data_IF_646247237007
#
_entry.id   IF_646247237007
#
_cell.length_a   1.000
_cell.length_b   1.000
_cell.length_c   1.000
_cell.angle_alpha   90.00
_cell.angle_beta   90.00
_cell.angle_gamma   90.00
#
_symmetry.space_group_name_H-M   'P 1'
#
loop_
_entity.id
_entity.type
_entity.pdbx_description
1 polymer ?
#
# COMPACT_ATOMS: atom_id res chain seq x y z
N UNK A 1 -19.67 -10.90 -5.55
CA UNK A 1 -18.23 -10.97 -5.00
C UNK A 1 -17.73 -9.57 -5.75
N UNK A 2 -18.31 -8.50 -6.14
CA UNK A 2 -18.01 -7.24 -6.12
C UNK A 2 -18.50 -6.46 -4.84
N UNK A 3 -19.40 -6.46 -4.38
CA UNK A 3 -19.82 -6.09 -3.08
C UNK A 3 -18.70 -5.74 -1.73
N UNK A 4 -18.43 -7.62 -1.73
CA UNK A 4 -17.46 -7.23 -0.48
C UNK A 4 -15.97 -6.65 -0.49
N UNK A 5 -16.27 -6.34 -1.68
CA UNK A 5 -14.57 -5.30 -1.61
C UNK A 5 -15.11 -3.81 -1.81
N UNK A 6 -16.20 -3.75 -1.93
CA UNK A 6 -17.05 -1.93 -1.88
C UNK A 6 -17.43 -1.82 -0.08
N UNK A 7 -17.75 -2.73 0.48
CA UNK A 7 -17.86 -3.04 1.65
C UNK A 7 -16.30 -2.71 2.67
N UNK A 8 -15.15 -3.64 2.00
CA UNK A 8 -14.35 -3.38 2.40
C UNK A 8 -13.69 -1.97 2.48
N UNK A 9 -14.24 -1.44 1.13
CA UNK A 9 -13.20 0.05 1.07
C UNK A 9 -14.21 0.92 1.89
N UNK A 10 -15.56 0.58 1.83
CA UNK A 10 -16.24 1.68 3.08
C UNK A 10 -15.93 1.79 4.15
N UNK A 11 -15.31 -0.02 5.13
CA UNK A 11 -14.69 -0.15 6.13
C UNK A 11 -13.69 0.36 6.23
N UNK A 12 -13.06 0.12 5.44
CA UNK A 12 -11.27 1.39 4.80
C UNK A 12 -11.45 2.12 5.09
N UNK A 13 -12.47 3.46 4.17
CA UNK A 13 -12.69 4.53 4.46
C UNK A 13 -12.68 5.08 6.39
N UNK A 14 -13.51 4.33 6.84
CA UNK A 14 -13.43 4.37 8.69
C UNK A 14 -12.01 4.05 8.84
N UNK A 15 -11.37 3.05 8.99
CA UNK A 15 -10.04 2.30 9.25
C UNK A 15 -9.17 3.50 8.65
N UNK A 16 -8.89 4.14 7.85
CA UNK A 16 -8.07 5.19 6.86
C UNK A 16 -8.39 6.41 8.05
N UNK A 17 -9.70 6.41 7.87
CA UNK A 17 -9.94 7.76 9.45
C UNK A 17 -9.20 7.78 10.45
N UNK A 18 -8.95 6.49 11.13
CA UNK A 18 -8.49 6.10 12.38
C UNK A 18 -6.76 6.16 12.66
N UNK A 19 -6.69 5.71 10.73
CA UNK A 19 -4.38 5.43 11.27
C UNK A 19 -4.55 7.10 10.73
N UNK A 20 -5.16 7.79 10.01
CA UNK A 20 -4.85 9.21 9.89
C UNK A 20 -5.17 9.95 11.44
N UNK A 21 -5.85 9.91 11.70
CA UNK A 21 -5.75 10.25 13.54
C UNK A 21 -4.64 9.76 14.06
N UNK A 22 -3.95 8.47 14.19
CA UNK A 22 -3.21 7.59 14.85
C UNK A 22 -1.91 8.51 14.69
N UNK A 23 -1.51 8.67 13.31
CA UNK A 23 -0.13 9.31 12.38
C UNK A 23 -0.24 11.19 12.81
N UNK A 24 -1.82 11.47 12.51
CA UNK A 24 -1.79 12.79 12.74
C UNK A 24 -1.52 13.03 14.96
N UNK A 25 -1.97 12.40 15.52
CA UNK A 25 -0.90 12.34 16.81
C UNK A 25 0.30 12.30 17.35
N UNK A 26 0.82 11.10 16.48
CA UNK A 26 2.30 10.91 16.64
C UNK A 26 3.15 12.16 16.25
N UNK A 27 2.55 12.97 15.08
CA UNK A 27 3.17 14.03 14.42
C UNK A 27 3.36 15.34 14.88
N UNK A 28 2.41 15.30 16.03
CA UNK A 28 2.07 17.33 16.68
C UNK A 28 3.03 17.47 17.42
N UNK A 29 4.16 17.00 17.86
CA UNK A 29 5.09 17.43 18.89
C UNK A 29 6.31 17.92 18.33
N UNK A 30 7.05 17.65 17.23
CA UNK A 30 8.31 18.24 17.16
C UNK A 30 8.45 18.20 15.50
N UNK A 31 7.50 17.50 14.42
CA UNK A 31 8.08 17.58 13.02
C UNK A 31 7.71 18.15 12.03
N UNK A 32 6.02 18.12 12.39
CA UNK A 32 5.25 18.42 10.72
C UNK A 32 5.79 20.32 10.71
N UNK A 33 6.49 20.60 11.17
CA UNK A 33 7.03 22.50 10.97
C UNK A 33 8.06 22.30 9.88
N UNK A 34 8.65 21.13 9.82
CA UNK A 34 10.26 21.10 8.93
C UNK A 34 10.37 20.44 7.62
N UNK A 35 9.26 19.54 7.40
CA UNK A 35 9.54 19.09 5.31
C UNK A 35 7.61 18.97 5.57
N UNK A 36 7.18 20.30 4.59
CA UNK A 36 5.75 19.76 4.10
C UNK A 36 5.81 19.23 3.31
N UNK A 37 6.53 17.85 2.82
CA UNK A 37 7.01 17.06 1.26
C UNK A 37 7.12 15.57 2.17
N UNK A 38 7.26 15.48 2.75
CA UNK A 38 7.88 14.41 4.34
C UNK A 38 6.58 13.12 3.70
N UNK A 39 7.26 11.95 2.97
CA UNK A 39 6.57 10.99 2.51
C UNK A 39 6.09 10.43 4.10
N UNK A 40 5.11 10.00 4.12
CA UNK A 40 4.03 9.41 5.26
C UNK A 40 4.62 7.86 4.89
N UNK A 41 4.56 6.65 5.64
CA UNK A 41 4.75 5.76 5.84
C UNK A 41 4.15 4.26 6.21
N UNK A 42 3.64 3.97 6.20
CA UNK A 42 2.51 2.64 6.82
C UNK A 42 4.05 1.44 7.66
N UNK A 43 3.48 1.37 8.78
CA UNK A 43 4.47 0.17 9.42
C UNK A 43 3.24 -0.63 9.36
N UNK A 44 3.46 -1.75 10.27
CA UNK A 44 3.40 -3.46 10.21
C UNK A 44 1.82 -3.32 11.09
N UNK A 45 1.77 -2.60 12.33
CA UNK A 45 0.64 -2.65 12.68
C UNK A 45 -0.59 -1.86 11.70
N UNK A 46 -0.15 -1.03 11.14
CA UNK A 46 -1.27 -0.38 9.94
C UNK A 46 -1.16 -1.55 8.91
N UNK A 47 -0.69 -2.44 8.35
CA UNK A 47 -0.30 -3.70 7.07
C UNK A 47 -1.81 -4.48 7.99
N UNK A 48 -1.55 -5.29 9.76
CA UNK A 48 -1.92 -5.94 10.24
C UNK A 48 -3.57 -5.43 10.28
N UNK A 49 -3.86 -4.08 9.99
CA UNK A 49 -5.13 -3.52 10.16
C UNK A 49 -6.00 -4.01 8.80
N UNK A 50 -4.85 -2.84 8.32
CA UNK A 50 -5.69 -3.48 6.57
C UNK A 50 -5.49 -4.80 6.23
N UNK A 51 -4.99 -6.11 7.07
CA UNK A 51 -5.51 -7.21 6.49
C UNK A 51 -6.57 -7.60 7.15
N UNK A 52 -7.05 -7.30 8.29
CA UNK A 52 -8.30 -7.15 9.15
C UNK A 52 -9.24 -6.75 8.85
N UNK A 53 -9.04 -5.47 7.72
CA UNK A 53 -10.28 -4.73 7.02
C UNK A 53 -10.62 -5.46 5.64
N UNK A 54 -9.82 -6.56 5.47
CA UNK A 54 -10.15 -7.01 3.77
C UNK A 54 -10.14 -8.33 3.40
N UNK A 55 -9.46 -9.36 4.65
CA UNK A 55 -9.58 -10.57 4.54
C UNK A 55 -10.68 -10.96 5.48
N UNK A 56 -11.82 -11.41 5.16
CA UNK A 56 -13.03 -12.10 5.90
C UNK A 56 -12.36 -13.68 6.78
N UNK A 57 -13.28 -13.45 8.07
CA UNK A 57 -13.19 -14.89 8.93
C UNK A 57 -11.85 -15.58 9.17
N UNK A 58 -10.88 -16.37 8.12
CA UNK A 58 -10.20 -17.12 8.06
C UNK A 58 -8.81 -16.62 7.81
N UNK A 59 -8.47 -15.51 8.54
CA UNK A 59 -7.29 -14.72 8.44
C UNK A 59 -5.93 -16.05 9.25
N UNK A 60 -5.16 -16.25 8.22
CA UNK A 60 -4.17 -16.67 8.72
C UNK A 60 -3.02 -16.21 7.78
N UNK A 61 -1.91 -15.33 9.09
CA UNK A 61 -0.55 -14.65 8.66
C UNK A 61 0.19 -16.08 9.09
N UNK A 62 0.96 -16.09 7.88
CA UNK A 62 1.90 -17.31 7.75
C UNK A 62 2.75 -16.97 7.61
N UNK A 63 3.69 -15.66 7.54
CA UNK A 63 4.96 -15.07 8.29
C UNK A 63 4.58 -13.85 8.27
N UNK A 64 5.04 -13.60 9.38
CA UNK A 64 5.13 -12.20 9.94
C UNK A 64 6.46 -11.22 9.63
N UNK A 65 7.28 -11.99 9.49
CA UNK A 65 8.93 -11.39 9.10
C UNK A 65 8.30 -10.69 7.64
N UNK A 66 7.93 -11.87 6.62
CA UNK A 66 7.60 -10.98 5.32
C UNK A 66 6.56 -9.58 5.61
N UNK A 67 5.84 -9.30 6.54
CA UNK A 67 5.08 -7.79 7.09
C UNK A 67 6.02 -7.01 7.26
N UNK A 68 6.90 -7.38 7.99
CA UNK A 68 7.87 -6.11 8.62
C UNK A 68 8.66 -6.07 8.03
N UNK A 69 9.26 -6.98 7.01
CA UNK A 69 10.20 -6.75 5.66
C UNK A 69 9.67 -5.69 4.68
N UNK A 70 8.64 -5.68 4.25
CA UNK A 70 7.60 -5.35 3.37
C UNK A 70 7.52 -3.54 3.65
N UNK A 71 7.13 -3.25 4.61
CA UNK A 71 6.37 -1.71 4.99
C UNK A 71 8.11 -1.43 4.98
N UNK A 72 9.70 -2.00 5.44
CA UNK A 72 10.53 -0.89 5.28
C UNK A 72 11.55 -0.89 3.88
N UNK A 73 10.95 -1.68 3.15
CA UNK A 73 11.29 -1.95 1.67
C UNK A 73 10.74 -0.60 1.25
N UNK A 74 9.94 0.33 1.28
CA UNK A 74 9.92 1.30 0.71
C UNK A 74 11.25 2.67 0.94
N UNK A 75 11.12 2.08 2.41
CA UNK A 75 12.63 2.85 3.04
C UNK A 75 13.92 2.52 2.50
N UNK A 76 14.26 1.41 1.89
CA UNK A 76 15.61 0.86 1.71
C UNK A 76 16.35 1.69 1.09
N UNK A 77 17.85 2.12 1.28
CA UNK A 77 18.94 3.19 0.84
C UNK A 77 19.77 1.74 -0.06
N UNK A 78 20.81 2.21 -0.94
CA UNK A 78 21.44 1.77 -1.39
C UNK A 78 22.68 2.84 -1.65
N UNK A 79 23.67 2.58 -1.30
CA UNK A 79 25.14 3.60 -1.11
C UNK A 79 24.97 4.89 -0.69
N UNK A 80 24.15 4.75 -0.02
CA UNK A 80 23.84 6.19 0.86
C UNK A 80 22.75 6.87 -0.57
N UNK A 81 21.65 6.06 -0.92
CA UNK A 81 20.73 6.62 -1.98
C UNK A 81 19.59 5.86 -1.74
N UNK A 82 18.49 6.47 -1.86
CA UNK A 82 17.16 5.92 -1.80
C UNK A 82 16.84 4.97 -2.68
N UNK A 83 16.92 3.99 -2.62
CA UNK A 83 16.47 2.58 -3.92
C UNK A 83 15.40 3.20 -4.79
N UNK A 84 14.33 3.77 -4.02
CA UNK A 84 13.41 4.32 -4.25
C UNK A 84 12.73 5.81 -3.95
N UNK A 85 13.31 6.11 -5.60
CA UNK A 85 13.48 8.19 -5.14
C UNK A 85 11.64 8.57 -5.46
N UNK A 86 11.03 8.01 -5.90
CA UNK A 86 9.79 8.56 -6.13
C UNK A 86 8.56 7.71 -5.15
N UNK A 87 7.62 8.67 -5.21
CA UNK A 87 6.37 7.95 -3.86
C UNK A 87 5.70 6.61 -5.07
N UNK A 88 6.04 6.71 -6.53
CA UNK A 88 5.23 5.71 -6.67
C UNK A 88 6.08 4.05 -6.89
N UNK A 89 7.73 4.80 -7.10
CA UNK A 89 8.33 3.40 -6.79
C UNK A 89 8.29 2.64 -5.24
N UNK A 90 8.30 4.03 -4.29
CA UNK A 90 8.00 2.77 -3.18
C UNK A 90 6.68 2.37 -2.80
N UNK A 91 5.48 3.02 -3.65
CA UNK A 91 4.30 2.57 -3.65
C UNK A 91 4.35 1.00 -4.34
N UNK A 92 5.36 1.16 -5.15
CA UNK A 92 5.40 -0.42 -6.13
C UNK A 92 6.06 -1.42 -5.61
N UNK A 93 7.31 -0.59 -4.46
CA UNK A 93 8.48 -1.38 -3.76
C UNK A 93 7.15 -2.25 -2.92
N UNK A 94 5.98 -1.38 -2.22
CA UNK A 94 5.72 -2.27 -0.84
C UNK A 94 4.52 -3.16 -1.55
N UNK A 95 3.62 -2.96 -2.62
CA UNK A 95 2.86 -3.73 -2.86
C UNK A 95 3.82 -5.13 -3.92
N UNK A 96 5.14 -4.96 -4.48
CA UNK A 96 5.63 -6.08 -5.09
C UNK A 96 6.41 -6.93 -3.82
N UNK A 97 6.84 -6.12 -2.70
CA UNK A 97 6.95 -7.01 -1.57
C UNK A 97 6.20 -7.93 -0.93
N UNK A 98 4.60 -7.41 -1.12
CA UNK A 98 3.56 -8.26 -0.40
C UNK A 98 3.07 -9.13 -1.25
N UNK A 99 3.26 -9.48 -2.49
CA UNK A 99 2.46 -9.76 -3.29
C UNK A 99 3.63 -11.05 -3.62
N UNK A 100 4.71 -11.03 -3.85
CA UNK A 100 6.56 -11.84 -3.73
C UNK A 100 6.62 -12.56 -2.76
N UNK A 101 6.38 -11.83 -1.42
CA UNK A 101 6.65 -12.36 0.00
C UNK A 101 5.45 -13.20 0.69
N UNK A 102 4.13 -13.14 -0.13
CA UNK A 102 2.74 -14.08 0.19
C UNK A 102 2.83 -14.26 2.01
N UNK A 103 2.80 -13.05 2.85
CA UNK A 103 2.61 -13.18 3.98
C UNK A 103 1.49 -13.70 4.77
N UNK A 104 0.21 -14.28 3.59
CA UNK A 104 -0.91 -14.63 3.99
C UNK A 104 -0.97 -16.12 3.50
N UNK A 105 -2.07 -16.62 4.25
CA UNK A 105 -2.66 -17.61 3.61
C UNK A 105 -3.52 -17.66 2.05
N UNK A 106 -4.02 -16.70 2.08
CA UNK A 106 -5.10 -16.69 1.13
C UNK A 106 -4.68 -14.73 1.00
N UNK A 107 -5.28 -14.17 0.20
CA UNK A 107 -5.59 -12.78 0.16
C UNK A 107 -4.69 -12.01 -0.03
N UNK A 108 -3.39 -12.37 -0.41
CA UNK A 108 -1.77 -11.85 -0.38
C UNK A 108 -2.17 -10.70 -1.67
N UNK A 109 -2.85 -10.93 -2.78
CA UNK A 109 -2.64 -9.68 -4.00
C UNK A 109 -3.93 -8.73 -3.63
N UNK A 110 -4.81 -9.13 -2.23
CA UNK A 110 -5.51 -7.89 -1.92
C UNK A 110 -5.26 -6.59 -0.94
N UNK A 111 -3.84 -8.03 -0.07
CA UNK A 111 -3.46 -6.32 0.85
C UNK A 111 -2.20 -5.73 0.24
N UNK A 112 -1.67 -6.67 -0.94
CA UNK A 112 -0.72 -5.50 -1.31
C UNK A 112 -1.15 -4.43 -1.94
N UNK A 113 -2.60 -4.63 -3.01
CA UNK A 113 -3.42 -4.15 -3.83
C UNK A 113 -3.86 -2.97 -2.42
N UNK A 114 -4.20 -3.22 -1.33
CA UNK A 114 -5.35 -1.89 -0.50
C UNK A 114 -3.78 -1.14 0.36
N UNK A 115 -2.88 -1.93 0.46
CA UNK A 115 -1.51 -1.51 1.42
C UNK A 115 -0.84 -0.43 0.35
N UNK A 116 -0.73 -0.39 -1.20
CA UNK A 116 -0.16 0.34 -2.18
C UNK A 116 -1.52 1.69 -2.02
N UNK A 117 -2.83 1.17 -2.41
CA UNK A 117 -3.67 2.32 -2.36
C UNK A 117 -3.78 3.08 -0.77
N UNK A 118 -3.57 2.37 -0.15
CA UNK A 118 -3.96 3.04 1.35
C UNK A 118 -2.35 4.02 1.50
N UNK A 119 -0.86 4.10 1.62
CA UNK A 119 -0.17 3.99 1.20
C UNK A 119 -0.31 5.84 -0.09
N UNK A 120 -0.34 5.23 -1.15
CA UNK A 120 -0.67 6.18 -1.92
C UNK A 120 -1.76 7.85 -1.32
N UNK A 121 -3.01 7.26 -0.75
CA UNK A 121 -3.80 7.95 -0.17
C UNK A 121 -3.45 8.59 1.04
N UNK A 122 -2.31 8.41 1.92
CA UNK A 122 -1.64 8.94 2.65
C UNK A 122 -0.92 9.87 2.25
N UNK A 123 -0.42 9.91 1.15
CA UNK A 123 0.18 10.70 0.83
C UNK A 123 -0.10 11.72 -0.20
N UNK A 124 -1.69 11.91 -0.04
CA UNK A 124 -2.35 12.63 -0.19
C UNK A 124 -2.75 12.28 -2.54
N UNK A 125 -2.50 11.11 -2.22
CA UNK A 125 -2.52 10.23 -4.13
C UNK A 125 -3.84 10.04 -3.87
N UNK A 126 -4.88 9.87 -4.52
CA UNK A 126 -6.02 8.73 -4.33
C UNK A 126 -5.60 7.94 -5.85
N UNK A 127 -5.94 6.69 -6.16
CA UNK A 127 -5.84 5.61 -6.86
C UNK A 127 -7.36 5.42 -7.00
N UNK A 128 -7.99 6.28 -8.94
CA UNK A 128 -8.72 6.04 -9.14
C UNK A 128 -8.75 4.97 -10.50
N UNK A 129 -9.07 3.29 -10.47
CA UNK A 129 -8.81 2.29 -11.33
C UNK A 129 -10.23 1.51 -11.15
N UNK A 130 -10.48 0.82 -12.44
CA UNK A 130 -11.37 -0.59 -12.52
C UNK A 130 -10.87 -1.72 -11.47
N UNK A 131 -11.44 -2.06 -10.56
CA UNK A 131 -10.78 -3.64 -10.11
C UNK A 131 -10.04 -4.64 -10.91
N UNK A 132 -10.48 -4.60 -12.03
CA UNK A 132 -10.42 -5.64 -13.33
C UNK A 132 -8.70 -5.03 -13.37
N UNK A 133 -8.94 -3.94 -13.42
CA UNK A 133 -7.22 -3.49 -13.77
C UNK A 133 -6.28 -3.68 -13.04
N UNK A 134 -6.93 -3.36 -11.52
CA UNK A 134 -5.75 -3.76 -10.32
C UNK A 134 -5.49 -4.87 -10.09
N UNK A 135 -6.59 -5.92 -10.06
CA UNK A 135 -6.36 -7.15 -10.34
C UNK A 135 -5.41 -8.03 -11.30
N UNK A 136 -5.53 -7.73 -12.70
CA UNK A 136 -4.84 -7.79 -13.37
C UNK A 136 -3.34 -7.39 -13.14
N UNK A 137 -2.78 -6.26 -13.14
CA UNK A 137 -1.32 -5.85 -12.75
C UNK A 137 -0.88 -6.53 -11.75
N UNK A 138 -1.60 -7.32 -10.44
CA UNK A 138 -1.25 -7.33 -9.49
C UNK A 138 -0.99 -8.60 -9.79
N UNK A 139 -1.75 -9.77 -10.60
CA UNK A 139 -1.33 -10.41 -11.16
C UNK A 139 -0.14 -10.92 -12.16
N UNK A 140 0.77 -9.80 -13.06
CA UNK A 140 1.80 -9.43 -13.63
C UNK A 140 2.90 -9.65 -12.97
N UNK A 141 2.63 -8.46 -11.98
CA UNK A 141 3.77 -8.35 -10.44
C UNK A 141 4.03 -9.71 -10.29
N UNK A 142 2.72 -10.51 -9.56
CA UNK A 142 3.07 -12.10 -9.21
C UNK A 142 3.37 -13.29 -10.18
N UNK A 143 3.18 -12.37 -11.58
CA UNK A 143 3.79 -13.96 -12.63
C UNK A 143 5.55 -13.29 -12.78
N UNK A 144 6.32 -12.09 -12.19
CA UNK A 144 7.50 -11.44 -12.70
C UNK A 144 6.84 -10.75 -13.78
N UNK A 145 6.46 -10.10 -14.78
CA UNK A 145 5.88 -9.98 -16.03
C UNK A 145 6.16 -8.59 -16.02
N UNK A 146 5.90 -7.57 -14.98
CA UNK A 146 6.24 -6.07 -14.71
C UNK A 146 7.37 -6.06 -13.90
N UNK A 147 8.14 -5.33 -14.28
CA UNK A 147 8.77 -4.87 -13.50
C UNK A 147 8.87 -3.96 -12.43
N UNK A 148 9.29 -3.19 -11.61
CA UNK A 148 8.67 -2.67 -10.40
C UNK A 148 8.86 -0.72 -10.99
N UNK A 149 9.81 -0.41 -12.08
CA UNK A 149 9.92 1.01 -12.85
C UNK A 149 7.91 0.71 -13.84
N UNK A 150 7.83 0.07 -14.13
CA UNK A 150 6.64 -0.34 -15.04
C UNK A 150 5.14 -0.63 -13.85
N UNK A 151 5.48 -1.01 -12.67
CA UNK A 151 4.77 -0.70 -11.85
C UNK A 151 4.03 -0.18 -11.40
N UNK A 152 5.50 1.14 -11.22
CA UNK A 152 5.33 2.76 -10.10
C UNK A 152 4.85 3.75 -11.53
N UNK A 153 5.18 3.09 -13.07
CA UNK A 153 3.87 4.23 -13.65
C UNK A 153 2.84 4.08 -13.88
N UNK A 154 2.17 2.92 -13.74
CA UNK A 154 0.81 2.36 -13.75
C UNK A 154 0.01 2.70 -12.63
N UNK A 155 0.66 2.77 -11.57
CA UNK A 155 0.71 3.51 -10.14
C UNK A 155 0.19 5.23 -10.18
N UNK A 156 1.16 5.40 -11.04
CA UNK A 156 1.42 7.07 -11.17
C UNK A 156 -0.48 7.32 -12.23
N UNK A 157 -0.19 6.54 -13.26
CA UNK A 157 -1.53 6.62 -14.19
C UNK A 157 -2.84 7.32 -13.82
N UNK A 158 -2.83 6.13 -12.38
CA UNK A 158 -3.94 6.00 -11.96
C UNK A 158 -4.58 7.39 -11.14
N UNK A 159 -3.34 7.52 -10.52
CA UNK A 159 -3.62 9.15 -9.63
C UNK A 159 -3.43 10.20 -10.64
N UNK A 160 -3.87 10.12 -11.39
CA UNK A 160 -3.73 11.35 -12.66
C UNK A 160 -4.60 11.39 -12.74
N UNK A 161 -6.40 10.66 -12.99
CA UNK A 161 -7.15 10.59 -13.69
C UNK A 161 -8.04 11.44 -12.68
N UNK A 162 -8.15 12.54 -13.28
CA UNK A 162 -9.24 13.43 -12.88
C UNK A 162 -10.67 13.29 -13.68
N UNK A 163 -11.66 12.19 -13.01
CA UNK A 163 -12.89 12.40 -13.70
C UNK A 163 -13.62 13.90 -13.47
N UNK A 164 -13.93 14.67 -14.33
CA UNK A 164 -14.45 15.53 -14.58
C UNK A 164 -16.42 15.43 -14.56
#
# INVERSE_FOLDING_TARGET
MTDDLADAFGSLGEHLRALRGRIEETDQSLLAHLRPNAIRYLDADDLLVLVSAVVSEDLVVDDLGVIYTAVLRPQAVVMGMPAYDTLWLKAAALLEAIVRGKPLREGNWRLAWIAAVTFCDLNGHRLDTPMDEALDLVREVAAGMVDIRTLAERLQDWAGVERG
#
